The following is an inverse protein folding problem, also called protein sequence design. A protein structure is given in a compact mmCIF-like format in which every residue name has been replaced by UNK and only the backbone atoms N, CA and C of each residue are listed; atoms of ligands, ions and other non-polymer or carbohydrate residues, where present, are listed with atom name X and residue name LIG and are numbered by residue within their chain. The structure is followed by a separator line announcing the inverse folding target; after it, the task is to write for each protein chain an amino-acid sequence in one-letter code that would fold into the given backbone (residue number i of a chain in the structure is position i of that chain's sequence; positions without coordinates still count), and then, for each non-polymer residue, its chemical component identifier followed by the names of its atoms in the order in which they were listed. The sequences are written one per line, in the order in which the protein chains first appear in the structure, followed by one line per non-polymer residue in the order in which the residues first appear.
data_IF_074733969372
#
_entry.id   IF_074733969372
#
_cell.length_a   1.000
_cell.length_b   1.000
_cell.length_c   1.000
_cell.angle_alpha   90.00
_cell.angle_beta   90.00
_cell.angle_gamma   90.00
#
_symmetry.space_group_name_H-M   'P 1'
#
loop_
_entity.id
_entity.type
_entity.pdbx_description
1 polymer ?
#
# COMPACT_ATOMS: atom_id res chain seq x y z
N UNK A 1 -14.25 18.04 0.23
CA UNK A 1 -15.21 16.37 -0.23
C UNK A 1 -14.30 15.49 -1.30
N UNK A 2 -13.54 14.71 -0.62
CA UNK A 2 -12.93 13.77 -1.42
C UNK A 2 -13.45 12.85 -2.37
N UNK A 3 -14.38 13.09 -3.75
CA UNK A 3 -15.05 11.95 -4.34
C UNK A 3 -13.78 11.52 -5.51
N UNK A 4 -13.52 9.80 -4.58
CA UNK A 4 -12.52 8.79 -5.68
C UNK A 4 -13.61 8.69 -6.32
N UNK A 5 -13.98 8.63 -7.80
CA UNK A 5 -14.48 7.86 -8.86
C UNK A 5 -13.70 6.95 -9.11
N UNK A 6 -14.12 6.06 -9.06
CA UNK A 6 -13.57 4.65 -9.90
C UNK A 6 -14.05 4.94 -10.91
N UNK A 7 -12.55 5.40 -12.17
CA UNK A 7 -12.91 4.84 -13.39
C UNK A 7 -11.41 4.55 -13.28
N UNK A 8 -11.51 3.31 -14.43
CA UNK A 8 -10.24 2.15 -14.17
C UNK A 8 -9.03 3.05 -14.63
N UNK A 9 -8.34 3.63 -14.00
CA UNK A 9 -6.91 4.50 -14.51
C UNK A 9 -6.17 3.94 -13.14
N UNK A 10 -5.12 2.87 -13.53
CA UNK A 10 -3.96 2.93 -13.31
C UNK A 10 -3.60 3.84 -12.13
N UNK A 11 -3.82 3.84 -10.67
CA UNK A 11 -3.05 4.64 -9.89
C UNK A 11 -1.92 5.70 -10.30
N UNK A 12 -1.70 6.88 -10.21
CA UNK A 12 -0.12 7.56 -9.62
C UNK A 12 0.80 7.08 -9.08
N UNK A 13 1.85 6.78 -9.39
CA UNK A 13 2.71 6.37 -8.33
C UNK A 13 2.47 7.29 -6.84
N UNK A 14 2.24 8.39 -6.93
CA UNK A 14 1.93 9.33 -5.79
C UNK A 14 1.11 9.32 -4.91
N UNK A 15 -0.76 8.83 -5.75
CA UNK A 15 -1.46 8.24 -5.05
C UNK A 15 -1.71 7.08 -4.40
N UNK A 16 -0.62 6.08 -4.68
CA UNK A 16 -0.78 4.88 -4.43
C UNK A 16 0.32 4.92 -2.80
N UNK A 17 0.91 5.75 -2.92
CA UNK A 17 2.14 5.77 -1.74
C UNK A 17 1.26 6.42 -0.64
N UNK A 18 0.28 7.53 -1.42
CA UNK A 18 -0.69 8.15 -0.10
C UNK A 18 -1.55 7.22 0.37
N UNK A 19 -2.16 6.43 -0.78
CA UNK A 19 -3.35 5.33 -0.01
C UNK A 19 -2.34 3.89 1.28
N UNK A 20 -1.32 3.87 0.37
CA UNK A 20 -0.16 2.68 1.36
C UNK A 20 0.03 3.63 2.83
N UNK A 21 0.20 4.48 2.73
CA UNK A 21 0.46 5.46 3.84
C UNK A 21 -0.65 5.36 5.01
N UNK A 22 -1.97 5.60 4.16
CA UNK A 22 -3.22 6.06 5.19
C UNK A 22 -3.34 4.40 5.99
N UNK A 23 -3.08 3.18 4.89
CA UNK A 23 -3.29 1.83 5.47
C UNK A 23 -2.21 2.09 6.42
N UNK A 24 -0.99 1.83 6.38
CA UNK A 24 0.05 1.80 7.54
C UNK A 24 0.06 3.18 8.54
N UNK A 25 -0.67 3.75 8.59
CA UNK A 25 -0.73 4.86 9.61
C UNK A 25 -2.07 4.53 10.67
N UNK A 26 -3.24 3.84 10.20
CA UNK A 26 -4.09 3.40 11.18
C UNK A 26 -3.38 2.31 12.09
N UNK A 27 -3.59 2.35 13.23
CA UNK A 27 -3.68 1.63 14.74
C UNK A 27 -3.80 0.33 14.34
N UNK A 28 -4.47 -0.47 13.59
CA UNK A 28 -4.44 -1.99 12.83
C UNK A 28 -3.78 -1.70 12.30
N UNK A 29 -2.58 -1.82 12.13
CA UNK A 29 -0.92 -2.90 11.71
C UNK A 29 -1.64 -4.35 11.98
N UNK A 30 -2.86 -4.53 11.41
CA UNK A 30 -3.37 -6.32 11.37
C UNK A 30 -3.00 -6.87 10.38
N UNK A 31 -3.07 -8.45 10.26
CA UNK A 31 -2.30 -8.80 8.85
C UNK A 31 -3.30 -8.94 7.92
N UNK A 32 -4.66 -9.09 8.14
CA UNK A 32 -5.63 -7.96 7.02
C UNK A 32 -5.28 -6.54 6.47
N UNK A 33 -4.63 -5.68 7.13
CA UNK A 33 -4.00 -4.26 6.59
C UNK A 33 -2.83 -4.63 5.85
N UNK A 34 -2.15 -5.47 5.76
CA UNK A 34 -0.78 -5.54 5.27
C UNK A 34 -1.30 -6.45 3.98
N UNK A 35 -2.01 -7.24 3.92
CA UNK A 35 -2.63 -8.19 2.50
C UNK A 35 -3.44 -6.93 1.74
N UNK A 36 -4.22 -6.12 2.31
CA UNK A 36 -5.00 -5.32 1.53
C UNK A 36 -3.47 -4.21 1.05
N UNK A 37 -2.82 -4.36 1.68
CA UNK A 37 -1.64 -3.18 1.14
C UNK A 37 -0.54 -3.57 -0.22
N UNK A 38 -0.67 -4.67 -0.46
CA UNK A 38 0.06 -6.01 -0.99
C UNK A 38 -0.71 -5.75 -2.25
N UNK A 39 -2.08 -5.89 -1.91
CA UNK A 39 -3.11 -6.32 -3.42
C UNK A 39 -2.86 -5.03 -4.00
N UNK A 40 -3.22 -3.95 -3.12
CA UNK A 40 -2.92 -2.47 -3.35
C UNK A 40 -1.37 -2.24 -4.36
N UNK A 41 -0.10 -2.30 -3.71
CA UNK A 41 1.20 -2.40 -4.47
C UNK A 41 0.75 -3.38 -6.37
N UNK A 42 -0.11 -4.61 -6.00
CA UNK A 42 -0.21 -5.35 -7.25
C UNK A 42 -0.72 -4.73 -8.37
N UNK A 43 -2.22 -4.13 -7.99
CA UNK A 43 -3.50 -4.02 -8.95
C UNK A 43 -2.73 -2.54 -9.48
N UNK A 44 -2.16 -1.72 -8.31
CA UNK A 44 -2.33 -0.68 -8.62
C UNK A 44 -0.71 -0.27 -9.71
N UNK A 45 0.70 -0.61 -9.08
CA UNK A 45 1.52 -0.06 -9.53
C UNK A 45 1.82 -1.43 -10.37
N UNK A 46 2.51 -0.93 -11.73
CA UNK A 46 3.08 -1.79 -12.88
C UNK A 46 4.70 -2.68 -12.15
N UNK A 47 4.36 -3.87 -12.57
CA UNK A 47 5.82 -4.75 -11.81
C UNK A 47 7.05 -3.89 -11.95
N UNK A 48 7.40 -3.22 -13.05
CA UNK A 48 8.57 -2.69 -13.35
C UNK A 48 8.72 -1.36 -12.43
N UNK A 49 7.43 -0.88 -12.13
CA UNK A 49 7.85 0.79 -11.06
C UNK A 49 8.70 0.03 -10.07
N UNK A 50 9.80 1.88 -9.47
CA UNK A 50 10.57 1.35 -8.75
C UNK A 50 9.49 1.45 -7.45
N UNK A 51 8.85 2.21 -7.41
CA UNK A 51 8.08 2.37 -6.26
C UNK A 51 7.32 1.32 -5.95
N UNK A 52 6.73 0.26 -6.62
CA UNK A 52 5.75 -0.80 -6.02
C UNK A 52 7.30 -1.95 -5.13
N UNK A 53 8.54 -2.18 -5.82
CA UNK A 53 9.47 -2.04 -5.13
C UNK A 53 9.90 -1.58 -3.47
N UNK A 54 10.00 -0.13 -3.72
CA UNK A 54 10.46 -0.33 -2.40
C UNK A 54 8.71 0.39 -1.58
N UNK A 55 7.80 0.08 -1.88
CA UNK A 55 6.42 0.15 -1.07
C UNK A 55 6.27 -1.50 -0.12
N UNK A 56 7.07 -2.37 -1.13
CA UNK A 56 6.96 -3.48 -0.69
C UNK A 56 7.64 -4.25 0.07
N UNK A 57 9.20 -3.81 0.12
CA UNK A 57 9.99 -3.62 1.18
C UNK A 57 9.73 -2.85 2.25
N UNK A 58 9.20 -1.69 2.51
CA UNK A 58 8.99 -1.13 3.55
C UNK A 58 7.48 -1.99 4.30
N UNK A 59 6.43 -2.49 3.20
CA UNK A 59 5.57 -3.51 3.88
C UNK A 59 5.51 -4.61 4.64
N UNK A 60 7.12 -5.08 4.51
CA UNK A 60 7.28 -6.03 5.01
C UNK A 60 8.29 -5.95 6.45
N UNK A 61 9.27 -5.14 6.23
CA UNK A 61 9.92 -4.21 7.41
C UNK A 61 8.57 -4.28 8.69
N UNK A 62 7.46 -3.40 7.76
CA UNK A 62 6.14 -2.87 9.05
C UNK A 62 5.57 -4.37 9.79
N UNK A 63 5.51 -5.29 8.74
CA UNK A 63 5.27 -7.08 8.89
C UNK A 63 5.78 -7.58 10.26
N UNK A 64 7.31 -7.50 9.86
CA UNK A 64 8.12 -7.89 10.68
C UNK A 64 8.36 -7.63 12.13
N UNK A 65 8.11 -6.14 12.13
CA UNK A 65 8.07 -4.70 13.30
C UNK A 65 6.56 -5.48 14.10
N UNK A 66 5.46 -5.75 13.48
CA UNK A 66 4.03 -5.93 14.02
C UNK A 66 4.41 -7.31 14.42
N UNK A 67 5.06 -8.46 14.22
CA UNK A 67 4.87 -9.91 14.55
C UNK A 67 6.18 -10.02 15.79
N UNK A 68 6.63 -9.03 16.00
CA UNK A 68 8.05 -8.85 16.86
C UNK A 68 7.06 -8.30 18.23
N UNK A 69 6.13 -7.77 18.58
CA UNK A 69 5.57 -7.46 19.33
C UNK A 69 4.53 -8.13 19.82
#
# INVERSE_FOLDING_TARGET
MFHFKRENILLTESTVETMFRQLMKTNDRTEETFDKAEELLEDELRPESPLRHRLTVELDELRALATKA
#
